data_IF_980958417400
#
_entry.id   IF_980958417400
#
_cell.length_a   1.000
_cell.length_b   1.000
_cell.length_c   1.000
_cell.angle_alpha   90.00
_cell.angle_beta   90.00
_cell.angle_gamma   90.00
#
_symmetry.space_group_name_H-M   'P 1'
#
loop_
_entity.id
_entity.type
_entity.pdbx_description
1 polymer ?
#
# COMPACT_ATOMS: atom_id res chain seq x y z
N UNK A 1 -10.35 2.82 5.50
CA UNK A 1 -10.19 2.24 4.08
C UNK A 1 -9.92 0.52 4.44
N UNK A 2 -10.93 -0.33 3.58
CA UNK A 2 -11.70 -0.42 2.41
C UNK A 2 -13.47 -1.04 2.48
N UNK A 3 -14.13 -0.35 3.26
CA UNK A 3 -15.17 -1.44 4.23
C UNK A 3 -15.93 -2.46 2.96
N UNK A 4 -16.08 -3.49 3.81
CA UNK A 4 -16.60 -4.81 2.91
C UNK A 4 -18.07 -4.87 3.31
N UNK A 5 -18.69 -3.68 3.60
CA UNK A 5 -20.24 -3.37 4.08
C UNK A 5 -20.93 -2.26 3.55
N UNK A 6 -20.64 -2.08 2.06
CA UNK A 6 -21.88 -1.77 1.36
C UNK A 6 -22.52 -2.25 -0.07
N UNK A 7 -23.31 -2.17 0.12
CA UNK A 7 -24.40 -2.28 -0.79
C UNK A 7 -23.63 -4.07 -1.90
N UNK A 8 -24.80 -5.31 -1.63
CA UNK A 8 -23.98 -6.32 -1.91
C UNK A 8 -23.85 -6.20 -3.49
N UNK A 9 -23.02 -5.68 -4.37
CA UNK A 9 -22.48 -5.75 -5.71
C UNK A 9 -21.73 -7.07 -6.28
N UNK A 10 -22.25 -8.16 -6.93
CA UNK A 10 -21.55 -9.16 -7.15
C UNK A 10 -19.96 -9.03 -8.12
N UNK A 11 -19.18 -8.48 -6.75
CA UNK A 11 -17.98 -8.15 -6.93
C UNK A 11 -17.57 -9.58 -8.09
N UNK A 12 -16.83 -9.47 -9.32
CA UNK A 12 -16.35 -10.26 -9.66
C UNK A 12 -15.43 -10.92 -9.31
N UNK A 13 -14.71 -12.16 -9.27
CA UNK A 13 -13.61 -13.26 -9.32
C UNK A 13 -12.17 -12.10 -9.73
N UNK A 14 -12.62 -11.84 -10.68
CA UNK A 14 -11.92 -11.06 -11.42
C UNK A 14 -11.55 -9.46 -10.72
N UNK A 15 -12.40 -8.95 -10.41
CA UNK A 15 -12.02 -7.45 -9.80
C UNK A 15 -11.58 -7.69 -8.81
N UNK A 16 -11.56 -8.66 -7.45
CA UNK A 16 -10.94 -9.18 -6.65
C UNK A 16 -9.25 -9.30 -6.74
N UNK A 17 -9.54 -10.38 -8.20
CA UNK A 17 -7.86 -10.28 -8.57
C UNK A 17 -7.23 -9.42 -9.17
N UNK A 18 -7.56 -8.14 -9.18
CA UNK A 18 -6.41 -6.83 -9.66
C UNK A 18 -6.85 -7.19 -11.83
N UNK A 19 -8.13 -7.77 -11.77
CA UNK A 19 -8.49 -7.44 -13.52
C UNK A 19 -7.63 -6.69 -14.08
N UNK A 20 -7.11 -6.79 -15.22
CA UNK A 20 -6.37 -5.95 -16.55
C UNK A 20 -6.70 -4.66 -16.89
N UNK A 21 -7.76 -3.64 -15.95
CA UNK A 21 -8.36 -2.47 -16.20
C UNK A 21 -8.91 -1.45 -15.15
N UNK A 22 -8.48 -1.90 -14.25
CA UNK A 22 -8.84 -0.88 -12.70
C UNK A 22 -7.55 -0.71 -12.07
N UNK A 23 -6.76 0.53 -11.87
CA UNK A 23 -6.04 1.16 -11.80
C UNK A 23 -4.98 0.59 -10.74
N UNK A 24 -3.70 -0.21 -10.69
CA UNK A 24 -2.86 0.25 -9.66
C UNK A 24 -2.85 0.84 -8.32
N UNK A 25 -3.46 0.47 -7.63
CA UNK A 25 -3.53 1.29 -6.26
C UNK A 25 -2.22 2.02 -6.10
N UNK A 26 -2.16 3.18 -6.65
CA UNK A 26 -0.73 3.79 -6.03
C UNK A 26 -0.12 4.29 -7.77
N UNK A 27 -0.58 4.92 -8.33
CA UNK A 27 0.28 5.99 -9.66
C UNK A 27 1.34 6.77 -8.03
N UNK A 28 1.96 5.93 -7.24
CA UNK A 28 2.68 6.51 -6.61
C UNK A 28 4.30 5.90 -6.97
N UNK A 29 5.81 6.90 -6.29
CA UNK A 29 6.72 6.09 -6.50
C UNK A 29 6.99 4.49 -6.71
N UNK A 30 7.77 4.38 -7.45
CA UNK A 30 8.27 2.72 -7.54
C UNK A 30 7.94 1.90 -6.61
N UNK A 31 7.49 0.67 -6.51
CA UNK A 31 7.36 -0.06 -5.26
C UNK A 31 9.16 0.16 -4.44
N UNK A 32 10.14 -0.07 -5.36
CA UNK A 32 11.36 0.47 -4.57
C UNK A 32 11.34 1.87 -4.51
N UNK A 33 11.15 2.47 -4.56
CA UNK A 33 11.27 4.05 -3.89
C UNK A 33 10.45 4.22 -3.00
N UNK A 34 9.46 3.53 -2.59
CA UNK A 34 8.29 3.30 -1.05
C UNK A 34 9.02 2.24 -0.21
N UNK A 35 10.29 1.38 -0.83
CA UNK A 35 10.93 0.84 -0.06
C UNK A 35 12.15 1.55 0.70
N UNK A 36 12.52 2.30 -0.12
CA UNK A 36 13.36 3.40 -0.04
C UNK A 36 13.26 4.35 1.21
N UNK A 37 12.18 4.75 1.29
CA UNK A 37 11.69 5.86 2.09
C UNK A 37 11.18 5.42 3.34
N UNK A 38 10.41 3.93 3.35
CA UNK A 38 9.94 3.09 4.53
C UNK A 38 11.75 2.67 5.33
N UNK A 39 12.30 2.30 4.65
CA UNK A 39 13.93 2.22 5.15
C UNK A 39 14.41 3.44 6.08
N UNK A 40 14.14 4.63 5.35
CA UNK A 40 14.55 5.82 6.34
C UNK A 40 14.28 6.26 7.37
N UNK A 41 13.06 6.42 7.15
CA UNK A 41 11.97 6.73 8.44
C UNK A 41 12.44 5.56 9.37
N UNK A 42 12.14 4.04 9.17
CA UNK A 42 12.92 3.33 10.20
C UNK A 42 14.12 3.14 11.01
N UNK A 43 14.78 3.56 9.89
CA UNK A 43 16.16 3.69 10.24
C UNK A 43 16.56 5.06 11.28
N UNK A 44 15.35 6.52 11.27
CA UNK A 44 15.93 7.22 11.52
C UNK A 44 15.04 7.16 13.28
N UNK A 45 14.17 6.34 13.36
CA UNK A 45 13.47 5.64 14.53
C UNK A 45 14.40 5.33 14.80
N UNK A 46 15.42 4.66 14.78
CA UNK A 46 15.96 3.48 15.35
C UNK A 46 17.44 4.53 16.24
N UNK A 47 17.98 5.40 15.23
CA UNK A 47 19.23 6.00 15.88
C UNK A 47 18.69 7.17 16.48
N UNK A 48 17.30 7.27 16.39
CA UNK A 48 16.95 8.42 17.66
C UNK A 48 16.42 7.72 18.96
N UNK A 49 16.45 6.27 18.87
CA UNK A 49 15.76 5.63 19.95
C UNK A 49 17.45 5.10 21.53
N UNK A 50 18.57 4.71 19.88
CA UNK A 50 19.60 4.42 20.84
C UNK A 50 20.56 5.51 21.14
N UNK A 51 20.18 6.56 20.56
CA UNK A 51 20.64 7.91 21.37
C UNK A 51 20.65 8.73 22.42
N UNK A 52 19.77 7.99 23.09
CA UNK A 52 18.76 8.35 24.31
C UNK A 52 18.62 7.28 25.40
#
# INVERSE_FOLDING_TARGET
MLGVGGTRTNLSRKALRGGRGSGRVGGGLSPQEQKRELLRKLQEGRSAKNDA
#
